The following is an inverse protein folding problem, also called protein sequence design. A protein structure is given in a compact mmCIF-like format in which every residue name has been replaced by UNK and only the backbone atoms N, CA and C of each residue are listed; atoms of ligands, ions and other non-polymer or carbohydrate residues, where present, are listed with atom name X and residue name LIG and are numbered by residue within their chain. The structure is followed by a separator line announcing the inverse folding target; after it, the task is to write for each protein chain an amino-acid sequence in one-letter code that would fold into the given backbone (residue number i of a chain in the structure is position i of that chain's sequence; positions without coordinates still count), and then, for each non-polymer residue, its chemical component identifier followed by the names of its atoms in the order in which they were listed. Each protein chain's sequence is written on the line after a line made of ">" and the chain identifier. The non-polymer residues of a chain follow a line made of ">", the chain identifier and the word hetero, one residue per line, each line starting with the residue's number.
data_IF_618409303891
#
_entry.id   IF_618409303891
#
_cell.length_a   1.000
_cell.length_b   1.000
_cell.length_c   1.000
_cell.angle_alpha   90.00
_cell.angle_beta   90.00
_cell.angle_gamma   90.00
#
_symmetry.space_group_name_H-M   'P 1'
#
loop_
_entity.id
_entity.type
_entity.pdbx_description
1 polymer ?
#
# COMPACT_ATOMS: atom_id res chain seq x y z
N UNK A 1 3.98 -9.80 23.82
CA UNK A 1 5.00 -10.14 23.01
C UNK A 1 4.69 -10.84 21.31
N UNK A 2 5.37 -10.30 20.73
CA UNK A 2 5.12 -10.31 19.13
C UNK A 2 5.05 -11.97 19.00
N UNK A 3 3.60 -12.40 18.13
CA UNK A 3 3.35 -13.70 18.10
C UNK A 3 4.18 -14.46 16.95
N UNK A 4 4.82 -15.53 17.12
CA UNK A 4 5.86 -16.00 16.78
C UNK A 4 5.13 -17.25 16.19
N UNK A 5 5.40 -17.07 14.60
CA UNK A 5 4.52 -18.32 14.17
C UNK A 5 5.46 -20.29 14.25
N UNK A 6 4.45 -21.10 14.47
CA UNK A 6 4.98 -22.30 14.48
C UNK A 6 5.31 -22.82 12.97
N UNK A 7 4.31 -22.05 12.58
CA UNK A 7 3.87 -22.60 10.77
C UNK A 7 3.60 -21.61 10.44
N UNK A 8 4.63 -21.04 9.49
CA UNK A 8 4.18 -20.20 8.04
C UNK A 8 3.78 -20.68 6.89
N UNK A 9 2.66 -20.45 6.12
CA UNK A 9 2.36 -20.55 5.27
C UNK A 9 2.28 -19.16 4.00
N UNK A 10 3.35 -19.46 3.19
CA UNK A 10 3.51 -18.41 2.04
C UNK A 10 2.87 -18.74 0.71
N UNK A 11 2.99 -17.51 -0.12
CA UNK A 11 2.96 -17.95 -1.84
C UNK A 11 4.63 -16.93 -2.11
N UNK A 12 5.13 -18.08 -3.00
CA UNK A 12 6.28 -17.30 -3.70
C UNK A 12 6.19 -17.43 -5.22
N UNK A 13 7.15 -16.62 -5.80
CA UNK A 13 7.61 -17.24 -7.16
C UNK A 13 8.41 -18.01 -7.69
N UNK A 14 8.30 -18.90 -8.90
CA UNK A 14 9.49 -19.83 -8.71
C UNK A 14 10.84 -18.98 -8.66
N UNK A 15 11.53 -20.40 -8.05
CA UNK A 15 13.17 -19.78 -7.72
C UNK A 15 13.65 -19.81 -8.97
N UNK A 16 15.04 -18.55 -8.93
CA UNK A 16 16.02 -18.06 -10.13
C UNK A 16 16.54 -19.25 -10.31
N UNK A 17 17.67 -18.54 -10.98
CA UNK A 17 18.59 -19.42 -11.41
C UNK A 17 19.90 -19.76 -10.24
N UNK A 18 19.78 -18.49 -9.02
CA UNK A 18 20.71 -18.62 -8.14
C UNK A 18 19.49 -19.11 -7.28
N UNK A 19 18.68 -19.73 -7.08
CA UNK A 19 17.80 -20.66 -5.99
C UNK A 19 17.50 -19.12 -5.26
N UNK A 20 16.67 -18.06 -6.06
CA UNK A 20 16.03 -17.18 -5.21
C UNK A 20 14.61 -17.01 -5.98
N UNK A 21 13.51 -17.07 -4.98
CA UNK A 21 12.27 -16.58 -5.07
C UNK A 21 11.75 -15.21 -4.67
N UNK A 22 10.48 -14.58 -4.41
CA UNK A 22 10.06 -13.71 -4.99
C UNK A 22 8.89 -13.68 -3.80
N UNK A 23 8.33 -13.00 -2.97
CA UNK A 23 6.80 -12.93 -2.12
C UNK A 23 6.04 -11.97 -3.21
N UNK A 24 6.21 -12.17 -4.52
CA UNK A 24 5.54 -10.86 -5.24
C UNK A 24 4.68 -9.20 -5.38
N UNK A 25 3.90 -9.32 -5.09
CA UNK A 25 3.30 -8.00 -5.07
C UNK A 25 3.14 -7.81 -3.70
N UNK A 26 3.40 -8.77 -2.56
CA UNK A 26 2.89 -8.58 -1.08
C UNK A 26 4.08 -9.34 -0.30
N UNK A 27 5.21 -8.27 -0.07
CA UNK A 27 6.19 -8.44 1.24
C UNK A 27 5.56 -9.08 2.66
N UNK A 28 4.80 -7.60 3.17
CA UNK A 28 4.53 -6.76 4.65
C UNK A 28 5.98 -7.38 5.21
N UNK A 29 5.80 -8.41 6.36
CA UNK A 29 6.66 -9.13 7.29
C UNK A 29 7.36 -10.28 6.93
N UNK A 30 6.93 -10.96 5.98
CA UNK A 30 6.94 -12.19 5.74
C UNK A 30 8.35 -12.95 5.41
N UNK A 31 9.33 -11.87 5.10
CA UNK A 31 10.99 -11.74 5.44
C UNK A 31 11.53 -12.26 7.05
N UNK A 32 11.15 -11.68 8.00
CA UNK A 32 11.02 -11.71 9.09
C UNK A 32 10.36 -13.03 9.85
N UNK A 33 9.23 -12.93 9.10
CA UNK A 33 8.37 -14.81 9.59
C UNK A 33 8.90 -15.72 9.38
N UNK A 34 9.69 -16.09 7.79
CA UNK A 34 10.49 -17.07 7.66
C UNK A 34 11.36 -17.34 8.18
N UNK A 35 11.87 -16.32 8.97
CA UNK A 35 13.12 -16.48 9.89
C UNK A 35 12.95 -16.72 11.12
N UNK A 36 12.03 -16.73 11.81
CA UNK A 36 11.39 -16.73 12.78
C UNK A 36 10.59 -17.80 13.05
N UNK A 37 9.86 -18.67 11.69
CA UNK A 37 8.75 -19.59 12.24
C UNK A 37 9.94 -21.22 12.22
N UNK A 38 9.30 -22.52 12.70
CA UNK A 38 9.63 -23.41 13.26
C UNK A 38 9.75 -23.99 11.68
N UNK A 39 8.71 -24.06 11.04
CA UNK A 39 8.43 -24.46 9.69
C UNK A 39 8.06 -24.00 8.34
N UNK A 40 7.86 -23.16 7.45
CA UNK A 40 8.14 -22.82 6.33
C UNK A 40 7.66 -23.17 5.09
N UNK A 41 6.28 -23.37 4.69
CA UNK A 41 5.63 -24.25 3.82
C UNK A 41 5.03 -23.12 2.22
N UNK A 42 5.98 -22.82 1.32
CA UNK A 42 6.11 -22.17 0.59
C UNK A 42 4.87 -22.54 -1.34
N UNK A 43 4.19 -22.37 -1.31
CA UNK A 43 3.10 -22.44 -2.70
C UNK A 43 4.05 -21.74 -3.72
N UNK A 44 4.09 -22.29 -4.73
CA UNK A 44 5.39 -21.97 -5.89
C UNK A 44 4.20 -21.64 -6.69
N UNK A 45 3.80 -19.83 -7.35
CA UNK A 45 3.34 -19.85 -8.32
C UNK A 45 3.81 -19.08 -9.20
N UNK A 46 3.81 -19.65 -10.40
CA UNK A 46 3.92 -19.05 -11.50
C UNK A 46 3.57 -17.83 -12.16
N UNK A 47 2.58 -17.23 -11.22
CA UNK A 47 1.82 -15.93 -11.97
C UNK A 47 1.89 -15.02 -11.09
N UNK A 48 3.02 -15.18 -9.72
CA UNK A 48 3.24 -14.31 -8.70
C UNK A 48 4.79 -13.26 -10.17
N UNK A 49 4.58 -12.03 -9.66
CA UNK A 49 5.25 -11.34 -10.31
C UNK A 49 6.24 -10.78 -9.41
N UNK A 50 7.23 -10.56 -10.02
CA UNK A 50 8.94 -10.27 -9.54
C UNK A 50 8.92 -8.97 -9.13
N UNK A 51 8.98 -8.70 -7.93
CA UNK A 51 9.61 -7.20 -7.73
C UNK A 51 10.97 -6.83 -7.06
N UNK A 52 11.64 -5.67 -6.84
CA UNK A 52 13.15 -5.44 -6.15
C UNK A 52 12.41 -5.18 -4.91
N UNK A 53 13.86 -4.72 -4.35
CA UNK A 53 13.70 -4.66 -2.39
C UNK A 53 14.00 -5.63 -1.78
N UNK A 54 13.60 -6.11 -0.82
CA UNK A 54 13.81 -6.80 0.40
C UNK A 54 12.91 -8.40 0.32
N UNK A 55 12.42 -8.29 -0.83
CA UNK A 55 11.62 -8.90 -1.39
C UNK A 55 12.02 -10.18 -1.88
N UNK A 56 12.85 -11.06 -1.73
CA UNK A 56 13.33 -12.14 -1.85
C UNK A 56 13.71 -13.24 -0.61
N UNK A 57 13.29 -14.33 -1.03
CA UNK A 57 14.23 -15.64 0.06
C UNK A 57 14.69 -16.30 -0.86
N UNK A 58 15.77 -17.21 -0.03
CA UNK A 58 15.97 -18.35 -0.66
C UNK A 58 15.83 -19.40 -1.12
N UNK A 59 15.65 -20.37 -1.28
CA UNK A 59 15.09 -21.92 -1.16
C UNK A 59 15.52 -23.03 -0.20
N UNK A 60 16.78 -22.48 0.53
CA UNK A 60 17.26 -22.91 1.61
C UNK A 60 16.61 -22.36 2.76
N UNK A 61 16.09 -21.41 2.82
CA UNK A 61 14.98 -20.77 3.57
C UNK A 61 13.53 -21.33 3.80
N UNK A 62 13.19 -22.24 3.21
CA UNK A 62 11.86 -22.82 2.56
C UNK A 62 12.08 -24.20 3.45
N UNK A 63 11.00 -24.79 3.95
CA UNK A 63 10.94 -26.26 4.30
C UNK A 63 10.25 -27.37 3.52
N UNK A 64 9.31 -26.90 2.94
CA UNK A 64 9.02 -27.03 1.52
C UNK A 64 8.08 -26.67 0.31
N UNK A 65 7.83 -26.46 -0.42
CA UNK A 65 7.90 -26.43 -1.67
C UNK A 65 6.61 -26.87 -2.39
N UNK A 66 5.25 -26.15 -2.38
CA UNK A 66 4.23 -27.11 -3.64
C UNK A 66 3.85 -26.18 -4.44
N UNK A 67 3.40 -27.26 -5.35
CA UNK A 67 3.52 -26.43 -6.77
C UNK A 67 1.56 -26.08 -6.41
N UNK A 68 1.82 -24.37 -7.16
CA UNK A 68 0.31 -23.47 -7.12
C UNK A 68 -0.89 -24.25 -8.09
N UNK A 69 -2.26 -24.54 -7.64
CA UNK A 69 -3.06 -25.47 -8.01
C UNK A 69 -3.81 -24.10 -8.43
N UNK A 70 -4.12 -23.87 -9.45
CA UNK A 70 -5.01 -22.86 -10.34
C UNK A 70 -6.55 -23.08 -9.64
N UNK A 71 -7.07 -21.84 -8.88
CA UNK A 71 -8.21 -22.31 -8.86
C UNK A 71 -9.28 -21.99 -10.12
N UNK A 72 -10.24 -22.86 -10.29
CA UNK A 72 -11.18 -22.38 -11.41
C UNK A 72 -11.56 -20.86 -10.90
N UNK A 73 -11.61 -20.14 -9.85
CA UNK A 73 -12.25 -18.85 -9.62
C UNK A 73 -11.27 -18.20 -9.90
N UNK A 74 -11.26 -17.19 -11.50
CA UNK A 74 -10.39 -16.19 -11.60
C UNK A 74 -10.59 -15.14 -10.29
N UNK A 75 -9.83 -14.81 -9.55
CA UNK A 75 -10.25 -13.64 -8.66
C UNK A 75 -9.75 -12.44 -9.67
N UNK A 76 -10.66 -11.86 -10.20
CA UNK A 76 -11.05 -10.38 -11.12
C UNK A 76 -10.17 -9.35 -10.59
N UNK A 77 -10.18 -8.48 -12.06
CA UNK A 77 -9.47 -7.30 -11.60
C UNK A 77 -10.24 -6.61 -10.84
N UNK A 78 -9.27 -5.72 -9.57
CA UNK A 78 -10.12 -5.36 -8.27
C UNK A 78 -9.15 -4.49 -7.66
N UNK A 79 -9.45 -3.75 -6.76
CA UNK A 79 -8.45 -3.02 -5.59
C UNK A 79 -7.83 -3.97 -4.99
N UNK A 80 -6.80 -3.85 -3.73
CA UNK A 80 -6.13 -4.93 -2.89
C UNK A 80 -6.98 -5.54 -2.48
N UNK A 81 -8.01 -5.06 -1.85
CA UNK A 81 -9.31 -5.94 -1.34
C UNK A 81 -9.91 -6.80 -1.63
N UNK A 82 -10.01 -7.28 -2.72
CA UNK A 82 -10.92 -7.72 -3.63
C UNK A 82 -12.04 -7.34 -4.52
N UNK A 83 -11.71 -6.12 -3.79
CA UNK A 83 -13.60 -5.31 -4.63
C UNK A 83 -13.09 -5.08 -6.26
N UNK A 84 -14.57 -4.94 -6.91
CA UNK A 84 -14.86 -4.54 -7.69
C UNK A 84 -14.54 -3.46 -8.22
N UNK A 85 -13.95 -2.65 -9.05
CA UNK A 85 -13.91 -1.87 -9.58
C UNK A 85 -14.94 -1.08 -9.91
N UNK A 86 -15.53 -0.14 -9.00
CA UNK A 86 -16.80 1.12 -9.37
C UNK A 86 -16.77 2.11 -9.69
N UNK A 87 -17.56 2.71 -9.99
CA UNK A 87 -17.54 4.06 -10.59
C UNK A 87 -17.73 4.85 -8.96
N UNK A 88 -16.11 5.86 -9.02
CA UNK A 88 -16.62 6.37 -7.86
C UNK A 88 -17.50 7.10 -7.64
N UNK A 89 -18.95 7.52 -6.30
CA UNK A 89 -19.59 8.07 -6.23
C UNK A 89 -19.42 9.63 -6.34
N UNK A 90 -20.22 10.82 -7.06
CA UNK A 90 -20.08 12.09 -6.97
C UNK A 90 -18.78 12.80 -6.28
N UNK A 91 -19.52 12.56 -4.64
CA UNK A 91 -18.61 13.43 -3.66
C UNK A 91 -17.49 13.21 -3.48
N UNK A 92 -17.16 12.13 -3.93
CA UNK A 92 -15.40 11.64 -4.04
C UNK A 92 -14.41 12.55 -5.11
N UNK A 93 -15.14 13.52 -6.23
CA UNK A 93 -14.73 14.21 -6.62
C UNK A 93 -14.31 14.97 -5.80
N UNK A 94 -15.56 16.01 -5.39
CA UNK A 94 -15.23 16.90 -4.17
C UNK A 94 -14.15 16.72 -3.21
N UNK A 95 -14.37 15.48 -2.50
CA UNK A 95 -12.69 15.49 -2.00
C UNK A 95 -11.24 14.90 -2.23
N UNK A 96 -11.22 14.70 -3.67
CA UNK A 96 -10.14 14.85 -4.27
C UNK A 96 -9.45 16.00 -5.06
N UNK A 97 -10.33 16.78 -5.40
CA UNK A 97 -10.38 18.61 -5.23
C UNK A 97 -9.85 19.11 -4.57
N UNK A 98 -10.55 18.69 -3.02
CA UNK A 98 -9.89 19.49 -1.87
C UNK A 98 -8.75 19.05 -1.72
N UNK A 99 -8.10 17.61 -1.11
CA UNK A 99 -7.38 17.34 -1.04
C UNK A 99 -6.19 17.71 -2.21
N UNK A 100 -6.23 17.30 -3.55
CA UNK A 100 -5.23 18.10 -4.67
C UNK A 100 -5.13 19.63 -4.27
N UNK A 101 -5.09 20.40 -3.81
CA UNK A 101 -4.81 21.74 -3.48
C UNK A 101 -3.87 21.79 -1.89
N UNK A 102 -3.49 20.53 -1.49
CA UNK A 102 -2.41 20.55 -0.09
C UNK A 102 -1.82 19.17 -0.73
N UNK A 103 -1.76 19.14 -2.15
CA UNK A 103 -0.43 18.18 -2.37
C UNK A 103 -0.07 19.39 -3.39
N UNK A 104 1.52 19.42 -3.11
CA UNK A 104 2.59 20.36 -4.06
C UNK A 104 3.57 19.60 -4.76
N UNK A 105 4.01 20.33 -5.68
CA UNK A 105 5.18 19.22 -6.61
C UNK A 105 6.11 19.04 -5.70
N UNK A 106 6.57 17.90 -5.97
CA UNK A 106 7.82 17.12 -5.46
C UNK A 106 7.63 16.46 -3.77
N UNK A 107 6.41 16.85 -3.68
CA UNK A 107 5.24 16.52 -1.88
C UNK A 107 5.90 14.55 -2.06
N UNK A 108 6.41 14.02 -0.72
CA UNK A 108 6.33 12.41 -0.88
C UNK A 108 5.14 12.04 -0.34
N UNK A 109 4.24 10.79 -1.14
CA UNK A 109 2.70 10.85 -0.98
C UNK A 109 2.76 9.20 -0.27
N UNK A 110 1.87 9.45 0.87
CA UNK A 110 1.33 8.01 1.73
C UNK A 110 -0.24 8.05 0.93
N UNK A 111 -0.94 7.35 0.25
CA UNK A 111 -2.06 7.15 0.51
C UNK A 111 -2.95 5.53 0.75
N UNK A 112 -4.18 5.51 1.48
CA UNK A 112 -4.48 4.49 2.37
C UNK A 112 -5.42 3.71 1.36
N UNK A 113 -5.83 2.69 1.14
CA UNK A 113 -6.13 1.88 0.81
C UNK A 113 -7.53 1.43 1.26
N UNK A 114 -8.87 2.54 0.88
CA UNK A 114 -10.17 2.01 1.34
C UNK A 114 -10.83 3.09 0.81
N UNK A 115 -12.50 2.66 1.33
CA UNK A 115 -13.73 3.10 0.10
C UNK A 115 -13.17 4.62 -0.39
N UNK A 116 -13.31 5.27 0.82
CA UNK A 116 -12.85 6.97 0.46
C UNK A 116 -11.62 7.52 -0.43
N UNK A 117 -10.02 6.86 -0.08
CA UNK A 117 -8.99 6.86 -0.45
C UNK A 117 -8.60 6.30 -1.87
N UNK A 118 -9.09 5.28 -1.74
CA UNK A 118 -8.63 4.44 -3.61
C UNK A 118 -9.33 5.10 -4.17
N UNK A 119 -10.42 5.27 -4.35
CA UNK A 119 -10.99 6.44 -5.75
C UNK A 119 -10.31 7.33 -6.09
N UNK A 120 -9.42 8.80 -4.89
CA UNK A 120 -9.09 9.56 -5.45
C UNK A 120 -7.99 9.86 -6.68
N UNK A 121 -6.65 8.79 -6.06
CA UNK A 121 -5.93 8.65 -7.09
C UNK A 121 -6.67 8.59 -8.80
N UNK A 122 -7.54 8.10 -8.68
CA UNK A 122 -7.94 8.04 -10.29
C UNK A 122 -9.08 9.35 -10.46
N UNK A 123 -9.52 9.76 -9.48
CA UNK A 123 -10.09 11.17 -9.71
C UNK A 123 -9.57 12.53 -9.49
N UNK A 124 -8.13 12.78 -10.17
CA UNK A 124 -7.32 13.31 -10.35
C UNK A 124 -6.42 14.19 -9.34
N UNK A 125 -6.73 13.66 -7.79
CA UNK A 125 -5.55 14.28 -6.78
C UNK A 125 -4.54 14.15 -7.42
N UNK A 126 -3.81 14.05 -8.02
CA UNK A 126 -2.72 14.06 -8.61
C UNK A 126 -2.51 14.92 -9.98
N UNK A 127 -3.62 14.87 -10.62
CA UNK A 127 -3.69 16.26 -11.81
C UNK A 127 -2.71 17.40 -11.74
N UNK A 128 -1.95 17.49 -12.56
CA UNK A 128 -1.21 18.38 -12.88
C UNK A 128 0.01 18.67 -12.00
N UNK A 129 0.32 17.85 -11.32
CA UNK A 129 1.12 17.62 -10.12
C UNK A 129 2.40 16.82 -10.61
N UNK A 130 3.88 17.60 -10.64
CA UNK A 130 5.06 17.07 -11.13
C UNK A 130 6.33 16.54 -9.87
N UNK A 131 6.90 15.72 -10.20
CA UNK A 131 7.98 15.27 -9.39
C UNK A 131 7.79 14.39 -7.93
N UNK A 132 6.23 13.62 -8.19
CA UNK A 132 5.69 13.03 -6.87
C UNK A 132 6.45 11.97 -6.11
N UNK A 133 7.13 11.58 -5.01
CA UNK A 133 7.62 11.17 -4.58
C UNK A 133 6.35 9.80 -3.55
N UNK A 134 6.70 8.72 -3.60
CA UNK A 134 5.76 7.49 -3.29
C UNK A 134 6.71 6.81 -1.97
N UNK A 135 5.97 7.14 -0.58
CA UNK A 135 6.21 5.97 0.39
C UNK A 135 5.08 5.39 0.89
N UNK A 136 4.43 4.30 0.79
CA UNK A 136 3.17 4.13 1.57
C UNK A 136 3.10 2.59 1.76
N UNK A 137 2.29 1.91 2.49
CA UNK A 137 1.94 0.71 3.09
C UNK A 137 1.54 -0.28 1.74
N UNK A 138 0.53 0.62 0.70
CA UNK A 138 0.06 -0.20 -0.52
C UNK A 138 0.29 0.88 -1.83
N UNK A 139 -0.32 0.71 -2.70
CA UNK A 139 -0.76 1.00 -3.95
C UNK A 139 -2.17 0.66 -4.62
N UNK A 140 -3.07 2.28 -3.92
CA UNK A 140 -4.40 2.03 -4.52
C UNK A 140 -4.21 1.86 -5.91
N UNK A 141 -5.74 1.37 -7.12
CA UNK A 141 -5.40 1.28 -8.12
C UNK A 141 -5.05 2.84 -9.30
N UNK A 142 -4.33 2.56 -9.76
CA UNK A 142 -4.20 4.02 -10.51
C UNK A 142 -2.78 5.22 -10.34
N UNK A 143 -2.09 4.15 -8.92
CA UNK A 143 -0.95 4.14 -8.87
C UNK A 143 -0.07 4.13 -10.05
N UNK A 144 0.34 2.70 -10.23
CA UNK A 144 1.32 2.44 -11.69
C UNK A 144 1.18 3.63 -12.82
N UNK A 145 -0.29 3.49 -12.99
CA UNK A 145 -0.57 4.22 -14.48
C UNK A 145 0.32 6.06 -14.13
N UNK A 146 0.00 6.56 -12.34
CA UNK A 146 0.39 7.78 -12.44
C UNK A 146 2.11 7.57 -12.88
N UNK A 147 2.97 6.28 -12.25
CA UNK A 147 4.03 6.15 -12.36
C UNK A 147 4.61 6.17 -13.88
N UNK A 148 4.01 4.99 -14.68
CA UNK A 148 4.15 5.40 -16.25
C UNK A 148 3.61 6.68 -16.82
N UNK A 149 3.29 7.80 -16.04
CA UNK A 149 2.59 9.15 -16.83
C UNK A 149 4.50 9.91 -16.68
N UNK A 150 4.58 9.62 -15.51
CA UNK A 150 5.86 10.43 -15.11
C UNK A 150 5.69 11.32 -13.87
N UNK A 151 4.10 11.32 -13.61
CA UNK A 151 3.57 12.36 -12.21
C UNK A 151 4.34 11.89 -11.37
N UNK A 152 4.56 10.73 -10.66
CA UNK A 152 4.73 9.71 -9.83
C UNK A 152 6.26 9.29 -10.40
N UNK A 153 7.40 10.11 -9.57
CA UNK A 153 8.99 9.63 -9.84
C UNK A 153 9.93 9.49 -8.80
N UNK A 154 9.18 9.86 -8.05
CA UNK A 154 10.12 9.62 -6.18
C UNK A 154 11.78 11.06 -6.52
N UNK A 155 11.81 11.30 -7.59
CA UNK A 155 12.89 12.19 -7.57
C UNK A 155 12.98 13.11 -6.69
N UNK A 156 11.98 13.55 -6.24
CA UNK A 156 12.65 14.46 -4.84
C UNK A 156 12.51 13.62 -3.46
N UNK A 157 12.39 12.85 -3.24
CA UNK A 157 12.38 11.61 -2.22
C UNK A 157 13.64 11.97 -1.31
N UNK A 158 13.83 12.02 -0.13
CA UNK A 158 14.64 11.96 1.08
C UNK A 158 15.65 11.29 1.04
N UNK A 159 14.38 9.82 1.44
CA UNK A 159 14.97 8.62 1.17
C UNK A 159 14.39 7.68 0.02
N UNK A 160 15.52 6.59 -0.45
CA UNK A 160 15.37 5.95 -1.61
C UNK A 160 14.63 6.78 -3.28
N UNK A 161 15.45 7.67 -3.59
CA UNK A 161 15.05 8.84 -4.66
C UNK A 161 15.16 7.67 -5.85
N UNK A 162 14.09 8.04 -6.48
CA UNK A 162 13.89 7.67 -8.12
C UNK A 162 13.01 6.32 -7.59
N UNK A 163 12.53 6.04 -5.98
CA UNK A 163 11.77 4.21 -5.98
C UNK A 163 10.49 4.97 -5.79
N UNK A 164 9.38 3.97 -6.14
CA UNK A 164 8.25 3.48 -5.33
C UNK A 164 8.22 2.62 -4.12
N UNK A 165 8.09 3.28 -2.72
CA UNK A 165 8.51 2.44 -1.76
C UNK A 165 7.35 1.91 -1.32
N UNK A 166 7.17 0.72 -1.02
CA UNK A 166 6.00 0.25 -0.46
C UNK A 166 5.82 -0.82 0.69
N UNK A 167 4.88 -1.79 1.00
CA UNK A 167 5.32 -3.96 1.26
C UNK A 167 4.51 -3.87 0.63
N UNK A 168 2.95 -3.46 -0.16
CA UNK A 168 2.34 -4.21 -0.57
C UNK A 168 1.85 -3.71 -2.36
N UNK A 169 1.76 -3.75 -3.15
CA UNK A 169 2.00 -3.52 -4.69
C UNK A 169 0.38 -3.85 -5.09
N UNK A 170 -0.30 -2.88 -5.01
CA UNK A 170 -1.71 -3.27 -5.78
C UNK A 170 -1.81 -2.78 -7.25
N UNK A 171 -1.91 -3.28 -7.96
CA UNK A 171 -2.70 -2.75 -9.76
C UNK A 171 -4.38 -2.95 -9.80
N UNK A 172 -4.39 -1.92 -10.47
CA UNK A 172 -6.20 -2.09 -10.94
C UNK A 172 -6.18 -2.99 -12.43
N UNK A 173 -5.23 -3.60 -12.61
CA UNK A 173 -5.26 -4.63 -13.85
C UNK A 173 -4.21 -5.35 -13.64
N UNK A 174 -4.13 -6.71 -14.68
CA UNK A 174 -3.06 -7.85 -14.94
C UNK A 174 -2.12 -6.76 -15.63
N UNK A 175 -2.33 -6.14 -16.54
CA UNK A 175 -1.21 -5.34 -17.22
C UNK A 175 -0.34 -4.68 -16.24
N UNK A 176 -1.21 -3.73 -15.41
CA UNK A 176 -0.52 -2.71 -14.82
C UNK A 176 1.05 -3.59 -13.73
N UNK A 177 0.25 -4.88 -13.13
CA UNK A 177 1.24 -5.62 -12.09
C UNK A 177 2.13 -6.50 -13.34
N UNK A 178 1.71 -6.65 -14.79
CA UNK A 178 2.92 -7.08 -15.42
C UNK A 178 3.85 -6.33 -15.65
N UNK A 179 3.77 -4.93 -15.52
CA UNK A 179 4.15 -3.61 -16.31
C UNK A 179 4.99 -3.60 -14.91
N UNK A 180 4.55 -3.33 -13.67
CA UNK A 180 5.87 -3.42 -12.45
C UNK A 180 6.92 -4.48 -12.38
N UNK A 181 6.07 -6.09 -12.90
CA UNK A 181 7.35 -6.74 -12.60
C UNK A 181 8.94 -7.17 -13.10
N UNK A 182 9.72 -6.73 -12.49
CA UNK A 182 11.27 -6.63 -13.00
C UNK A 182 11.24 -5.23 -12.88
N UNK A 183 10.92 -4.51 -12.13
CA UNK A 183 10.91 -3.09 -12.74
C UNK A 183 11.49 -2.41 -11.93
N UNK A 184 12.79 -1.84 -11.47
CA UNK A 184 13.70 -1.71 -10.51
C UNK A 184 13.19 -0.29 -10.03
N UNK A 185 11.52 0.25 -10.32
CA UNK A 185 11.15 1.60 -9.64
C UNK A 185 10.60 0.90 -8.50
N UNK A 186 10.25 0.21 -8.64
CA UNK A 186 9.10 -0.47 -7.74
C UNK A 186 9.83 -1.57 -6.82
N UNK A 187 10.19 -0.77 -4.99
CA UNK A 187 10.89 -1.29 -4.22
C UNK A 187 10.29 -1.56 -2.97
N UNK A 188 10.05 -3.36 -3.16
CA UNK A 188 9.50 -3.57 -1.63
C UNK A 188 10.30 -3.79 -0.37
N UNK A 189 9.74 -3.20 0.73
CA UNK A 189 10.35 -3.56 2.31
C UNK A 189 9.89 -3.62 2.79
N UNK A 190 10.16 -4.45 3.78
CA UNK A 190 9.67 -5.03 5.27
C UNK A 190 8.86 -3.49 5.90
N UNK A 191 7.69 -4.38 6.07
CA UNK A 191 6.76 -3.07 6.90
C UNK A 191 7.13 -2.52 8.15
N UNK A 192 7.91 -2.97 8.81
CA UNK A 192 8.51 -2.44 9.92
C UNK A 192 9.93 -1.40 9.86
N UNK A 193 9.87 -1.53 8.74
CA UNK A 193 11.00 0.01 8.59
C UNK A 193 10.04 0.67 7.52
N UNK A 194 9.14 0.31 6.64
CA UNK A 194 8.14 1.29 5.98
C UNK A 194 7.41 1.94 6.52
N UNK A 195 6.94 1.27 7.87
CA UNK A 195 5.61 2.28 8.91
C UNK A 195 6.27 2.85 10.16
N UNK A 196 8.16 2.96 10.24
CA UNK A 196 8.82 2.99 11.04
C UNK A 196 8.56 4.76 11.50
N UNK A 197 8.05 5.51 12.01
CA UNK A 197 7.82 6.83 12.31
C UNK A 197 8.65 7.68 12.37
N UNK A 198 9.42 7.15 12.16
CA UNK A 198 11.38 7.64 12.10
C UNK A 198 11.82 7.72 10.77
N UNK A 199 11.67 6.37 9.99
CA UNK A 199 11.77 6.76 8.55
C UNK A 199 10.82 7.70 7.58
N UNK A 200 9.38 7.71 8.31
CA UNK A 200 7.92 8.48 7.57
C UNK A 200 8.81 9.59 7.54
N UNK A 201 9.30 10.25 8.73
CA UNK A 201 9.83 11.30 9.38
C UNK A 201 10.86 12.13 8.69
N UNK A 202 12.23 11.01 8.05
CA UNK A 202 12.90 11.46 7.39
C UNK A 202 12.58 11.96 5.94
N UNK A 203 11.49 11.37 5.34
CA UNK A 203 11.27 12.69 4.15
C UNK A 203 10.59 13.68 4.15
N UNK A 204 11.04 14.69 4.04
CA UNK A 204 10.72 15.70 3.51
C UNK A 204 9.66 16.10 2.69
N UNK A 205 8.23 16.99 3.13
CA UNK A 205 7.32 17.30 2.53
C UNK A 205 6.49 15.91 2.67
N UNK A 206 6.06 15.05 3.93
CA UNK A 206 5.76 13.58 3.67
C UNK A 206 4.21 14.16 4.01
N UNK A 207 3.73 13.69 2.86
CA UNK A 207 1.72 13.64 2.88
C UNK A 207 1.17 12.74 3.00
N UNK A 208 0.45 12.39 4.13
CA UNK A 208 -0.32 11.12 4.58
C UNK A 208 -1.73 10.94 4.04
N UNK A 209 -2.53 10.43 3.38
CA UNK A 209 -3.90 10.49 2.92
C UNK A 209 -4.78 9.26 3.62
N UNK A 210 -5.36 9.29 4.74
CA UNK A 210 -5.89 8.11 5.33
C UNK A 210 -7.64 8.49 5.41
N UNK A 211 -8.50 7.64 5.55
CA UNK A 211 -9.56 7.52 5.59
C UNK A 211 -10.03 7.66 7.06
N UNK A 212 -10.97 8.26 7.69
CA UNK A 212 -11.95 7.43 9.06
C UNK A 212 -13.33 7.19 8.51
N UNK A 213 -14.01 6.40 9.79
CA UNK A 213 -15.12 6.46 9.58
C UNK A 213 -16.06 7.14 10.44
N UNK A 214 -16.04 7.82 11.56
CA UNK A 214 -16.42 8.94 12.15
C UNK A 214 -15.29 10.06 12.47
N UNK A 215 -16.01 11.11 12.68
CA UNK A 215 -14.48 12.25 13.59
C UNK A 215 -16.19 12.88 14.63
N UNK A 216 -15.28 13.14 15.89
CA UNK A 216 -15.89 14.08 16.82
C UNK A 216 -15.79 15.50 16.58
N UNK A 217 -16.66 16.15 17.52
CA UNK A 217 -16.78 17.57 17.78
C UNK A 217 -14.48 17.98 18.16
N UNK A 218 -14.22 17.02 18.55
CA UNK A 218 -12.57 17.47 19.47
C UNK A 218 -12.01 17.04 18.89
N UNK A 219 -11.84 16.33 17.27
CA UNK A 219 -11.18 15.79 16.27
C UNK A 219 -10.68 14.55 17.10
N UNK A 220 -11.31 13.76 17.56
CA UNK A 220 -10.84 12.02 17.72
C UNK A 220 -10.80 11.69 16.36
N UNK A 221 -10.88 10.72 16.11
CA UNK A 221 -10.98 9.71 14.52
C UNK A 221 -11.56 8.46 15.35
N UNK A 222 -12.01 7.90 14.57
CA UNK A 222 -12.36 6.34 14.59
C UNK A 222 -12.44 5.95 12.85
N UNK A 223 -11.45 4.96 12.88
CA UNK A 223 -11.16 4.20 11.36
C UNK A 223 -11.48 2.98 11.56
N UNK A 224 -11.62 2.35 12.44
CA UNK A 224 -11.51 0.56 12.88
C UNK A 224 -13.23 -0.02 13.04
N UNK A 225 -13.34 0.77 14.19
CA UNK A 225 -15.09 0.67 14.32
C UNK A 225 -16.22 1.35 14.36
N UNK A 226 -17.18 0.89 14.56
CA UNK A 226 -18.77 1.77 14.91
C UNK A 226 -19.12 1.66 16.02
N UNK A 227 -18.94 2.25 17.14
CA UNK A 227 -19.72 2.03 18.33
C UNK A 227 -18.79 0.50 18.68
N UNK A 228 -19.72 -0.41 19.10
CA UNK A 228 -18.40 -1.93 19.72
C UNK A 228 -18.32 -2.44 18.73
N UNK A 229 -18.51 -2.26 17.11
CA UNK A 229 -18.67 -3.06 15.90
C UNK A 229 -17.12 -2.79 15.60
N UNK A 230 -16.27 -3.76 15.41
CA UNK A 230 -14.96 -3.78 14.45
C UNK A 230 -15.61 -4.14 13.43
N UNK A 231 -14.97 -3.43 12.22
CA UNK A 231 -15.47 -2.99 11.28
C UNK A 231 -14.01 -3.27 10.34
N UNK A 232 -12.62 -2.88 10.65
CA UNK A 232 -11.62 -3.22 10.33
C UNK A 232 -10.32 -2.90 11.20
N UNK A 233 -9.13 -2.62 10.99
CA UNK A 233 -7.88 -2.22 11.56
C UNK A 233 -7.42 -0.98 11.89
N UNK A 234 -6.81 -0.26 12.64
CA UNK A 234 -6.34 0.75 12.36
C UNK A 234 -4.72 0.76 11.43
N UNK A 235 -4.48 -0.47 11.14
CA UNK A 235 -3.03 -0.63 10.20
C UNK A 235 -2.22 -0.12 10.24
N UNK A 236 -1.02 0.80 9.41
CA UNK A 236 -0.09 1.76 9.51
C UNK A 236 -0.90 3.34 9.49
N UNK A 237 -1.82 3.80 9.41
CA UNK A 237 -2.71 4.94 9.61
C UNK A 237 -1.72 5.95 10.96
N UNK A 238 -1.46 4.94 12.08
CA UNK A 238 -1.04 6.28 13.10
C UNK A 238 -0.01 6.43 12.99
N UNK A 239 1.28 5.16 12.44
CA UNK A 239 2.27 5.63 12.30
C UNK A 239 2.71 6.32 11.10
N UNK A 240 2.00 6.41 10.21
CA UNK A 240 1.94 7.42 8.94
C UNK A 240 1.55 8.85 9.27
N UNK A 241 0.81 8.89 10.28
CA UNK A 241 0.17 10.49 10.78
C UNK A 241 1.35 10.79 11.41
N UNK A 242 1.98 10.07 12.67
CA UNK A 242 3.03 10.80 13.42
C UNK A 242 4.38 10.87 12.61
N UNK A 243 5.07 10.29 11.46
CA UNK A 243 5.56 10.49 11.01
C UNK A 243 5.59 11.70 9.70
N UNK A 244 4.42 12.27 9.16
CA UNK A 244 4.18 13.16 8.84
C UNK A 244 4.06 14.70 9.24
N UNK A 245 3.67 14.15 11.00
CA UNK A 245 3.84 15.13 11.60
C UNK A 245 4.87 15.45 11.73
N UNK A 246 5.92 15.13 12.21
CA UNK A 246 7.57 14.94 12.35
C UNK A 246 8.38 15.51 11.28
N UNK A 247 7.81 15.20 9.48
CA UNK A 247 8.39 15.76 8.64
C UNK A 247 8.76 17.02 8.44
N UNK A 248 9.37 17.36 7.97
CA UNK A 248 9.45 18.47 7.68
C UNK A 248 8.61 19.59 6.23
N UNK A 249 7.90 19.74 6.73
CA UNK A 249 6.90 20.41 5.65
C UNK A 249 6.06 19.43 5.44
N UNK A 250 5.97 18.25 6.36
CA UNK A 250 4.62 17.57 6.54
C UNK A 250 3.44 17.54 6.46
N UNK A 251 2.37 16.83 6.08
CA UNK A 251 0.86 17.05 6.43
C UNK A 251 0.18 15.52 6.12
N UNK A 252 -0.71 15.60 7.40
CA UNK A 252 -1.68 14.17 7.70
C UNK A 252 -2.77 15.07 7.11
N UNK A 253 -3.57 14.00 6.48
CA UNK A 253 -4.85 14.67 6.09
C UNK A 253 -5.74 13.76 5.91
N UNK A 254 -6.74 13.68 7.08
CA UNK A 254 -7.90 12.66 6.99
C UNK A 254 -9.17 13.11 5.68
N UNK A 255 -9.65 11.98 5.33
CA UNK A 255 -11.19 12.25 4.40
C UNK A 255 -12.11 10.96 5.01
N UNK A 256 -12.98 11.88 5.24
CA UNK A 256 -14.12 11.05 5.13
C UNK A 256 -15.38 12.03 4.79
N UNK A 257 -16.66 11.45 4.05
CA UNK A 257 -17.72 11.08 3.72
C UNK A 257 -18.50 12.40 5.29
N UNK A 258 -19.41 13.50 4.81
CA UNK A 258 -20.29 13.94 5.56
C UNK A 258 -20.57 13.71 6.33
N UNK A 259 -21.44 12.59 5.71
CA UNK A 259 -22.76 11.94 6.03
C UNK A 259 -22.72 10.38 5.93
N UNK A 260 -23.74 9.47 6.60
CA UNK A 260 -23.27 8.02 6.04
C UNK A 260 -25.34 7.86 5.37
N UNK A 261 -25.04 6.27 5.17
CA UNK A 261 -26.63 6.13 4.91
C UNK A 261 -27.58 6.89 4.29
N UNK A 262 -27.43 7.42 3.12
CA UNK A 262 -27.75 8.23 2.26
C UNK A 262 -28.28 9.24 2.81
N UNK A 263 -27.44 10.09 3.69
CA UNK A 263 -27.62 11.24 4.74
C UNK A 263 -28.64 11.38 5.92
N UNK A 264 -28.83 10.44 6.19
CA UNK A 264 -29.08 9.80 7.54
C UNK A 264 -28.42 10.02 8.80
N UNK A 265 -27.57 9.68 8.45
CA UNK A 265 -26.26 9.84 9.49
C UNK A 265 -24.79 10.85 9.62
N UNK A 266 -24.82 11.52 10.34
CA UNK A 266 -23.45 12.45 10.27
C UNK A 266 -22.84 11.50 11.17
#
# INVERSE_FOLDING_TARGET
>A
EPVIPDILLTEVSPPDEKGFCSFGQSLWNKRQQVKEAKLVIAEVNENLIRTFGDNFVHVSELDYLVEHTPSSRQLGAGSLAGRKLEEPPPYLKRIAENVSQLIKDGDTIQIGVGRTTEPLTRLGMLNGKNDIGYHSEATPPGIISLVRQGIITGKRKTLNPGKVVVTSLGGGSREEMEWASNNPLFWLVDVGYLEDPRVIAAHDNMVTINNALTMDLTGQITAESVGPRVISSAGGQIAFVVGAWLSKGGRAITVLPSTARDGTVS
#
